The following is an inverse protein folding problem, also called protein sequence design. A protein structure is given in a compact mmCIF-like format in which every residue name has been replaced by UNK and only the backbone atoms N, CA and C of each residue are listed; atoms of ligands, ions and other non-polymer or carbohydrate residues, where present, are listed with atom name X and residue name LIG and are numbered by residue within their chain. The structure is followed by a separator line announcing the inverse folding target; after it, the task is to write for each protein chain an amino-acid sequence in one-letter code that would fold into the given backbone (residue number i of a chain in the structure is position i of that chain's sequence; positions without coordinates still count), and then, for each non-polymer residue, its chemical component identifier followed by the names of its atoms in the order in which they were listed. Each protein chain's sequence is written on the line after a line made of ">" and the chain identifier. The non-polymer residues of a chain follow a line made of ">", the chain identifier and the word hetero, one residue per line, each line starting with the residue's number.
data_IF_264928849440
#
_entry.id   IF_264928849440
#
_cell.length_a   1.000
_cell.length_b   1.000
_cell.length_c   1.000
_cell.angle_alpha   90.00
_cell.angle_beta   90.00
_cell.angle_gamma   90.00
#
_symmetry.space_group_name_H-M   'P 1'
#
loop_
_entity.id
_entity.type
_entity.pdbx_description
1 polymer ?
#
# COMPACT_ATOMS: atom_id res chain seq x y z
N UNK A 1 -24.08 -18.70 23.45
CA UNK A 1 -24.13 -17.76 21.68
C UNK A 1 -24.11 -16.38 22.32
N UNK A 2 -22.95 -15.70 22.76
CA UNK A 2 -22.77 -14.60 23.46
C UNK A 2 -22.44 -13.45 22.02
N UNK A 3 -23.18 -12.04 22.27
CA UNK A 3 -23.23 -11.26 21.61
C UNK A 3 -21.13 -10.60 21.38
N UNK A 4 -20.46 -11.64 21.72
CA UNK A 4 -18.74 -11.62 21.84
C UNK A 4 -18.62 -12.47 20.49
N UNK A 5 -19.52 -13.42 20.26
CA UNK A 5 -19.08 -14.17 19.01
C UNK A 5 -19.98 -13.94 17.70
N UNK A 6 -20.66 -13.18 17.64
CA UNK A 6 -20.82 -12.21 16.80
C UNK A 6 -20.45 -10.93 15.95
N UNK A 7 -19.78 -10.84 16.41
CA UNK A 7 -18.95 -9.82 16.43
C UNK A 7 -17.39 -9.76 15.31
N UNK A 8 -16.76 -11.57 16.03
CA UNK A 8 -15.31 -11.84 15.68
C UNK A 8 -15.76 -13.04 14.58
N UNK A 9 -16.55 -12.54 13.29
CA UNK A 9 -16.09 -13.37 12.42
C UNK A 9 -14.47 -12.83 12.00
N UNK A 10 -13.79 -14.24 11.61
CA UNK A 10 -12.45 -14.13 10.72
C UNK A 10 -12.55 -13.73 9.66
N UNK A 11 -11.95 -12.55 9.07
CA UNK A 11 -12.23 -11.84 7.57
C UNK A 11 -10.79 -11.89 7.09
N UNK A 12 -11.15 -12.77 5.95
CA UNK A 12 -10.18 -12.87 5.45
C UNK A 12 -9.50 -11.70 4.14
N UNK A 13 -8.32 -11.16 4.48
CA UNK A 13 -8.27 -9.36 3.46
C UNK A 13 -7.02 -9.37 3.19
N UNK A 14 -6.55 -8.59 1.99
CA UNK A 14 -5.30 -8.73 1.38
C UNK A 14 -4.86 -7.16 1.36
N UNK A 15 -4.14 -7.33 2.43
CA UNK A 15 -3.20 -5.90 2.93
C UNK A 15 -1.53 -5.84 1.97
N UNK A 16 -0.63 -4.71 1.90
CA UNK A 16 0.48 -4.74 1.42
C UNK A 16 1.00 -4.92 2.79
N UNK A 17 2.15 -5.72 2.48
CA UNK A 17 3.45 -5.43 4.06
C UNK A 17 4.21 -5.15 3.49
N UNK A 18 5.04 -3.93 4.48
CA UNK A 18 6.33 -3.38 4.26
C UNK A 18 7.72 -3.85 5.27
N UNK A 19 7.41 -4.77 5.91
CA UNK A 19 8.33 -5.28 6.95
C UNK A 19 7.47 -5.14 8.09
N UNK A 20 8.23 -5.77 9.32
CA UNK A 20 7.33 -5.81 10.55
C UNK A 20 6.89 -6.37 11.15
N UNK A 21 6.32 -6.21 12.18
CA UNK A 21 5.08 -7.00 12.78
C UNK A 21 3.68 -6.44 13.02
N UNK A 22 3.48 -5.83 11.99
CA UNK A 22 2.25 -5.08 12.17
C UNK A 22 2.11 -4.30 10.42
N UNK A 23 0.55 -4.56 10.27
CA UNK A 23 -0.16 -4.48 9.08
C UNK A 23 -1.16 -2.99 9.33
N UNK A 24 -1.79 -2.31 8.67
CA UNK A 24 -2.28 -1.01 8.73
C UNK A 24 -3.21 -1.05 7.44
N UNK A 25 -4.71 -0.97 7.75
CA UNK A 25 -5.66 -0.41 7.09
C UNK A 25 -5.74 1.07 7.00
N UNK A 26 -6.76 1.91 6.27
CA UNK A 26 -7.10 3.24 6.35
C UNK A 26 -7.97 3.39 8.18
N UNK A 27 -7.97 2.43 8.30
CA UNK A 27 -9.39 2.17 9.89
C UNK A 27 -8.66 2.04 10.91
N UNK A 28 -8.27 0.74 10.81
CA UNK A 28 -6.91 -0.21 11.92
C UNK A 28 -6.26 -0.45 11.90
N UNK A 29 -4.96 -0.94 12.82
CA UNK A 29 -3.77 -1.53 12.50
C UNK A 29 -4.13 -3.18 13.47
N UNK A 30 -3.09 -4.25 13.08
CA UNK A 30 -3.24 -5.67 13.24
C UNK A 30 -1.41 -5.75 13.42
N UNK A 31 -1.65 -6.64 14.40
CA UNK A 31 -0.25 -7.16 14.86
C UNK A 31 -0.25 -8.32 14.54
N UNK A 32 0.71 -8.66 13.59
CA UNK A 32 1.68 -9.80 12.98
C UNK A 32 1.51 -11.31 14.22
N UNK A 33 1.00 -12.53 13.99
CA UNK A 33 1.07 -12.96 15.11
C UNK A 33 1.52 -14.57 14.31
N UNK A 34 2.54 -15.53 15.05
CA UNK A 34 3.23 -16.51 13.86
C UNK A 34 4.45 -16.13 13.15
N UNK A 35 3.70 -16.80 11.65
CA UNK A 35 4.95 -16.50 10.36
C UNK A 35 4.81 -15.20 9.80
N UNK A 36 5.84 -14.57 9.02
CA UNK A 36 6.07 -13.66 8.58
C UNK A 36 6.06 -13.60 7.32
N UNK A 37 5.51 -12.93 6.12
CA UNK A 37 6.16 -12.91 4.86
C UNK A 37 7.46 -12.83 4.68
N UNK A 38 7.99 -13.71 3.55
CA UNK A 38 9.28 -13.06 3.02
C UNK A 38 9.59 -12.04 2.43
N UNK A 39 8.52 -11.41 1.46
CA UNK A 39 9.17 -10.67 0.79
C UNK A 39 7.87 -9.63 0.95
N UNK A 40 8.60 -8.35 0.50
CA UNK A 40 7.69 -7.44 0.31
C UNK A 40 6.53 -7.09 -0.53
N UNK A 41 5.46 -7.03 -0.07
CA UNK A 41 4.38 -6.96 -1.11
C UNK A 41 2.95 -7.32 -0.43
N UNK A 42 1.87 -7.57 -1.30
CA UNK A 42 0.74 -8.04 -1.54
C UNK A 42 0.46 -9.00 -0.84
N UNK A 43 -0.30 -9.03 0.58
CA UNK A 43 0.08 -10.61 1.38
C UNK A 43 -1.89 -10.62 2.01
N UNK A 44 -2.36 -11.96 2.13
CA UNK A 44 -3.33 -12.44 2.71
C UNK A 44 -3.15 -12.48 4.19
N UNK A 45 -3.93 -11.96 5.04
CA UNK A 45 -4.41 -12.24 6.18
C UNK A 45 -5.50 -12.22 6.69
N UNK A 46 -5.46 -13.44 7.66
CA UNK A 46 -6.60 -13.40 8.10
C UNK A 46 -6.66 -12.26 9.82
N UNK A 47 -7.85 -11.56 10.04
CA UNK A 47 -7.77 -10.50 10.46
C UNK A 47 -8.92 -10.74 11.44
N UNK A 48 -8.78 -11.01 12.97
CA UNK A 48 -10.15 -11.59 13.84
C UNK A 48 -10.78 -9.83 14.60
N UNK A 49 -11.30 -10.05 14.96
CA UNK A 49 -11.94 -8.51 15.57
C UNK A 49 -10.82 -8.02 17.53
N UNK A 50 -9.90 -9.18 17.22
CA UNK A 50 -9.06 -8.62 18.15
C UNK A 50 -7.66 -8.08 17.26
N UNK A 51 -6.94 -7.20 17.99
CA UNK A 51 -5.95 -6.52 17.22
C UNK A 51 -4.49 -7.41 16.58
N UNK A 52 -5.13 -8.51 15.83
CA UNK A 52 -4.16 -9.77 15.37
C UNK A 52 -4.35 -10.04 14.39
N UNK A 53 -3.41 -10.25 13.23
CA UNK A 53 -3.19 -10.85 12.15
C UNK A 53 -3.20 -11.84 11.82
N UNK A 54 -2.96 -12.98 11.51
CA UNK A 54 -2.15 -14.15 11.08
C UNK A 54 -2.02 -14.44 9.35
N UNK A 55 -0.74 -14.28 9.09
CA UNK A 55 -0.23 -14.76 7.46
C UNK A 55 -0.89 -16.12 6.96
N UNK A 56 -1.85 -15.76 5.72
CA UNK A 56 -1.83 -17.00 5.00
C UNK A 56 -1.24 -17.42 3.48
N UNK A 57 -0.57 -16.19 3.04
CA UNK A 57 0.06 -16.50 1.95
C UNK A 57 -0.18 -15.06 1.28
N UNK A 58 0.98 -15.47 -0.03
CA UNK A 58 0.67 -14.18 -1.40
C UNK A 58 -0.68 -14.17 -1.37
N UNK A 59 -1.11 -12.47 -2.06
CA UNK A 59 -2.31 -12.25 -2.76
C UNK A 59 -1.82 -11.24 -3.66
N UNK A 60 -2.73 -10.84 -4.58
CA UNK A 60 -2.77 -10.09 -5.48
C UNK A 60 -3.38 -8.85 -5.08
N UNK A 61 -2.87 -7.55 -5.91
CA UNK A 61 -3.08 -6.19 -4.84
C UNK A 61 -4.40 -5.62 -5.11
N UNK A 62 -5.10 -5.44 -4.13
CA UNK A 62 -6.74 -4.90 -4.26
C UNK A 62 -6.67 -3.85 -4.98
N UNK A 63 -7.59 -3.75 -5.88
CA UNK A 63 -7.77 -2.58 -7.00
C UNK A 63 -8.31 -0.90 -6.20
N UNK A 64 -9.17 -1.26 -4.95
CA UNK A 64 -9.69 -0.57 -4.45
C UNK A 64 -9.43 -0.16 -3.16
N UNK A 65 -8.29 -0.49 -2.65
CA UNK A 65 -7.22 -0.15 -1.36
C UNK A 65 -7.38 0.62 -1.57
N UNK A 66 -6.66 1.87 -2.48
CA UNK A 66 -6.25 3.45 -2.33
C UNK A 66 -7.59 3.97 -2.35
N UNK A 67 -9.21 3.35 -2.47
CA UNK A 67 -10.63 4.02 -2.21
C UNK A 67 -10.16 5.20 -1.04
N UNK A 68 -11.04 6.07 -0.78
CA UNK A 68 -10.74 6.93 0.32
C UNK A 68 -9.56 7.08 1.27
N UNK A 69 -8.09 6.79 0.84
CA UNK A 69 -6.79 6.99 1.07
C UNK A 69 -6.03 8.75 0.73
N UNK A 70 -5.55 9.12 1.57
CA UNK A 70 -4.31 10.18 0.67
C UNK A 70 -3.51 9.34 0.19
N UNK A 71 -3.51 8.86 -0.92
CA UNK A 71 -2.90 7.77 -1.84
C UNK A 71 -1.61 8.91 -2.74
N UNK A 72 -0.46 8.98 -2.36
CA UNK A 72 0.52 9.50 -4.05
C UNK A 72 0.40 8.18 -4.84
N UNK A 73 0.46 8.59 -6.50
CA UNK A 73 0.54 8.10 -7.14
C UNK A 73 1.82 8.34 -8.22
N UNK A 74 2.65 7.96 -8.71
CA UNK A 74 3.83 8.59 -9.90
C UNK A 74 4.97 7.57 -9.88
N UNK A 75 5.83 7.90 -10.25
CA UNK A 75 6.85 7.58 -10.99
C UNK A 75 8.54 7.20 -9.77
N UNK A 76 8.70 6.64 -9.59
CA UNK A 76 10.17 6.29 -8.43
C UNK A 76 11.32 6.58 -9.54
N UNK A 77 11.81 7.61 -9.25
CA UNK A 77 13.08 7.99 -10.06
C UNK A 77 14.11 8.29 -9.22
N UNK A 78 15.02 7.38 -8.68
CA UNK A 78 16.18 7.38 -7.67
C UNK A 78 15.21 7.18 -6.32
N UNK A 79 15.41 8.16 -5.44
CA UNK A 79 14.59 8.00 -4.28
C UNK A 79 13.55 9.09 -4.16
N UNK A 80 13.07 9.06 -5.05
CA UNK A 80 12.10 10.73 -5.07
C UNK A 80 10.93 10.14 -6.51
N UNK A 81 9.34 10.15 -5.34
CA UNK A 81 8.03 9.74 -6.26
C UNK A 81 8.23 11.36 -6.64
N UNK A 82 7.83 11.15 -8.19
CA UNK A 82 7.31 12.10 -9.21
C UNK A 82 5.88 11.98 -9.28
N UNK A 83 4.62 12.81 -8.98
CA UNK A 83 3.85 12.36 -8.76
C UNK A 83 3.01 12.54 -10.51
N UNK A 84 2.02 12.10 -10.86
CA UNK A 84 1.25 11.93 -12.04
C UNK A 84 1.09 13.05 -12.83
N UNK A 85 0.58 13.60 -11.94
CA UNK A 85 0.25 15.13 -12.14
C UNK A 85 1.24 16.26 -12.63
N UNK A 86 2.88 15.53 -12.80
CA UNK A 86 3.82 16.72 -13.07
C UNK A 86 3.89 16.84 -14.18
N UNK A 87 3.56 17.70 -14.82
CA UNK A 87 2.88 18.33 -16.02
C UNK A 87 4.75 19.53 -15.72
N UNK A 88 5.48 18.47 -17.36
CA UNK A 88 6.85 19.52 -17.32
C UNK A 88 6.45 20.35 -18.24
N UNK A 89 6.57 21.88 -17.71
CA UNK A 89 6.10 22.75 -18.29
C UNK A 89 7.27 23.64 -19.50
N UNK A 90 7.80 22.64 -20.08
CA UNK A 90 8.63 23.43 -21.18
C UNK A 90 8.28 24.77 -21.75
N UNK A 91 9.15 25.95 -21.25
CA UNK A 91 9.61 27.09 -22.04
C UNK A 91 9.69 26.70 -23.24
N UNK A 92 9.16 26.32 -24.37
CA UNK A 92 9.63 25.88 -25.93
C UNK A 92 10.83 26.95 -26.22
N UNK A 93 11.14 28.28 -25.76
CA UNK A 93 11.74 28.77 -25.83
C UNK A 93 13.45 28.49 -25.18
N UNK A 94 13.50 27.82 -24.32
CA UNK A 94 14.64 27.49 -23.86
C UNK A 94 15.31 26.18 -24.45
N UNK A 95 14.60 25.53 -25.38
CA UNK A 95 15.28 24.17 -25.99
C UNK A 95 15.43 24.69 -26.96
N UNK A 96 15.20 25.76 -27.77
CA UNK A 96 15.88 26.36 -28.67
C UNK A 96 17.54 27.08 -28.58
N UNK A 97 17.54 27.41 -27.26
CA UNK A 97 18.88 27.82 -27.13
C UNK A 97 19.84 27.03 -26.42
N UNK A 98 19.37 25.88 -26.45
CA UNK A 98 20.24 24.63 -25.81
C UNK A 98 20.94 23.25 -26.90
N UNK A 99 19.92 23.98 -27.84
CA UNK A 99 20.22 23.18 -29.20
C UNK A 99 21.40 23.35 -30.39
N UNK A 100 21.19 24.77 -30.20
CA UNK A 100 22.04 26.19 -30.88
C UNK A 100 23.55 26.50 -30.40
N UNK A 101 23.31 25.81 -29.22
CA UNK A 101 24.81 25.89 -28.41
C UNK A 101 25.85 24.57 -28.69
N UNK A 102 25.91 24.21 -30.12
CA UNK A 102 27.18 23.18 -29.86
C UNK A 102 27.68 23.88 -31.36
#
# INVERSE_FOLDING_TARGET
>A
MTWADLLSKDEETTLPWTGGRSIFSSQRSWAIKGQLPEEFGWHRFVVAGSRQATWVGPGEADPVFDEGRPTKKGYLVGNRLISDDVGVRFKLDALFEQTLAV
#
